data_IF_054860345939
#
_entry.id   IF_054860345939
#
_cell.length_a   1.000
_cell.length_b   1.000
_cell.length_c   1.000
_cell.angle_alpha   90.00
_cell.angle_beta   90.00
_cell.angle_gamma   90.00
#
_symmetry.space_group_name_H-M   'P 1'
#
loop_
_entity.id
_entity.type
_entity.pdbx_description
1 polymer ?
#
# COMPACT_ATOMS: atom_id res chain seq x y z
N UNK A 1 15.15 -30.56 -0.31
CA UNK A 1 16.08 -29.62 0.54
C UNK A 1 15.67 -28.68 0.36
N UNK A 2 15.00 -27.80 1.54
CA UNK A 2 14.46 -26.11 1.49
C UNK A 2 15.61 -25.40 2.43
N UNK A 3 15.65 -24.96 1.84
CA UNK A 3 17.15 -23.49 3.07
C UNK A 3 16.26 -22.77 4.04
N UNK A 4 16.12 -23.04 5.24
CA UNK A 4 16.01 -21.85 6.47
C UNK A 4 16.78 -21.05 6.84
N UNK A 5 16.14 -20.06 7.01
CA UNK A 5 16.49 -18.85 8.13
C UNK A 5 16.62 -18.62 9.39
N UNK A 6 17.57 -18.98 9.96
CA UNK A 6 17.85 -19.20 11.46
C UNK A 6 16.98 -18.27 12.20
N UNK A 7 17.25 -16.90 11.88
CA UNK A 7 16.63 -15.65 12.58
C UNK A 7 15.09 -15.59 12.46
N UNK A 8 14.27 -16.32 12.01
CA UNK A 8 12.97 -16.13 11.81
C UNK A 8 12.20 -17.33 10.93
N UNK A 9 12.95 -18.96 10.47
CA UNK A 9 12.26 -19.98 10.44
C UNK A 9 11.44 -20.14 9.24
N UNK A 10 11.87 -19.04 8.00
CA UNK A 10 11.32 -19.41 7.14
C UNK A 10 12.21 -19.83 6.20
N UNK A 11 11.48 -20.66 5.22
CA UNK A 11 11.57 -22.02 4.39
C UNK A 11 11.99 -21.29 2.67
N UNK A 12 13.19 -21.82 1.79
CA UNK A 12 13.32 -21.14 0.73
C UNK A 12 13.55 -22.17 -0.03
N UNK A 13 12.85 -22.50 -1.19
CA UNK A 13 13.33 -23.72 -2.35
C UNK A 13 14.89 -23.58 -2.76
N UNK A 14 15.25 -21.94 -2.20
CA UNK A 14 16.66 -21.91 -3.40
C UNK A 14 17.30 -21.23 -2.60
N UNK A 15 19.12 -21.23 -2.55
CA UNK A 15 20.15 -21.06 -2.08
C UNK A 15 20.18 -19.44 -1.96
N UNK A 16 19.52 -18.41 -3.51
CA UNK A 16 19.77 -17.16 -3.52
C UNK A 16 18.41 -16.32 -3.03
N UNK A 17 17.19 -17.15 -2.93
CA UNK A 17 16.24 -16.94 -1.97
C UNK A 17 16.71 -16.65 -0.71
N UNK A 18 17.07 -17.53 -0.39
CA UNK A 18 17.38 -17.63 1.73
C UNK A 18 18.68 -16.13 1.62
N UNK A 19 19.22 -16.24 0.59
CA UNK A 19 20.58 -15.03 0.61
C UNK A 19 19.84 -13.40 0.20
N UNK A 20 18.71 -13.75 0.00
CA UNK A 20 18.14 -12.33 -0.31
C UNK A 20 17.32 -11.81 0.92
N UNK A 21 17.19 -13.10 0.78
CA UNK A 21 16.23 -12.90 2.43
C UNK A 21 16.55 -12.76 4.09
N UNK A 22 18.44 -13.26 3.78
CA UNK A 22 18.89 -12.65 5.36
C UNK A 22 19.19 -11.24 5.30
N UNK A 23 19.11 -10.45 4.10
CA UNK A 23 19.32 -8.88 3.94
C UNK A 23 18.44 -7.95 4.85
N UNK A 24 17.58 -8.75 4.75
CA UNK A 24 16.51 -7.96 5.89
C UNK A 24 16.63 -8.28 7.14
N UNK A 25 17.60 -9.22 7.77
CA UNK A 25 18.35 -8.99 9.17
C UNK A 25 19.34 -8.12 9.33
N UNK A 26 19.95 -8.11 7.84
CA UNK A 26 21.45 -7.44 8.12
C UNK A 26 21.28 -6.19 7.64
N UNK A 27 20.10 -5.80 7.04
CA UNK A 27 20.35 -4.16 6.51
C UNK A 27 21.47 -3.80 5.34
N UNK A 28 21.63 -5.24 4.72
CA UNK A 28 22.57 -5.06 3.84
C UNK A 28 21.60 -4.95 2.11
N UNK A 29 21.66 -3.71 2.19
CA UNK A 29 21.34 -3.54 0.68
C UNK A 29 22.63 -3.18 -0.31
N UNK A 30 23.20 -4.00 -0.83
CA UNK A 30 24.38 -4.33 -1.75
C UNK A 30 23.88 -3.47 -3.10
N UNK A 31 23.24 -3.29 -3.66
CA UNK A 31 22.72 -2.87 -5.04
C UNK A 31 22.67 -1.34 -4.48
N UNK A 32 23.70 -0.63 -4.89
CA UNK A 32 23.72 1.05 -4.90
C UNK A 32 23.12 1.60 -6.27
N UNK A 33 22.41 2.61 -5.88
CA UNK A 33 21.97 3.74 -7.47
C UNK A 33 23.54 4.47 -7.24
N UNK A 34 24.01 4.51 -8.78
CA UNK A 34 24.99 5.56 -8.64
C UNK A 34 24.68 7.05 -9.05
N UNK A 35 23.55 7.14 -9.22
CA UNK A 35 22.85 8.50 -9.56
C UNK A 35 22.76 9.02 -8.03
N UNK A 36 22.17 8.37 -7.14
CA UNK A 36 21.47 8.99 -6.08
C UNK A 36 22.02 8.65 -4.79
N UNK A 37 22.77 7.38 -4.79
CA UNK A 37 23.47 6.63 -3.68
C UNK A 37 22.14 5.91 -2.87
N UNK A 38 20.81 5.92 -3.43
CA UNK A 38 19.97 4.78 -2.79
C UNK A 38 20.44 3.50 -3.01
N UNK A 39 19.98 2.81 -1.97
CA UNK A 39 20.48 0.93 -1.81
C UNK A 39 19.07 0.49 -1.82
N UNK A 40 19.52 -0.68 -2.55
CA UNK A 40 18.12 -1.65 -2.82
C UNK A 40 18.93 -3.28 -2.10
N UNK A 41 17.55 -3.91 -1.98
CA UNK A 41 17.89 -5.53 -1.27
C UNK A 41 18.26 -6.28 -2.85
N UNK A 42 17.77 -5.99 -4.17
CA UNK A 42 18.14 -6.76 -5.51
C UNK A 42 17.97 -5.51 -6.61
N UNK A 43 18.90 -6.55 -7.67
CA UNK A 43 19.10 -6.05 -9.26
C UNK A 43 17.56 -5.31 -9.42
N UNK A 44 16.57 -6.38 -9.42
CA UNK A 44 15.55 -5.90 -10.04
C UNK A 44 14.73 -4.47 -9.66
N UNK A 45 15.06 -4.27 -7.99
CA UNK A 45 14.53 -3.24 -7.76
C UNK A 45 15.44 -2.35 -7.76
N UNK A 46 17.09 -1.98 -7.99
CA UNK A 46 17.63 -1.07 -8.62
C UNK A 46 17.66 -0.97 -9.60
N UNK A 47 17.18 -1.65 -10.30
CA UNK A 47 16.87 -1.70 -12.27
C UNK A 47 15.45 -1.05 -12.21
N UNK A 48 14.44 -1.32 -11.57
CA UNK A 48 13.51 -0.73 -11.40
C UNK A 48 13.19 1.21 -11.07
N UNK A 49 13.86 0.88 -9.93
CA UNK A 49 14.22 2.41 -9.81
C UNK A 49 15.33 3.42 -10.68
N UNK A 50 16.02 2.58 -11.45
CA UNK A 50 16.85 3.47 -12.17
C UNK A 50 15.58 4.36 -13.36
N UNK A 51 14.59 3.40 -13.63
CA UNK A 51 13.47 4.41 -14.17
C UNK A 51 13.44 5.54 -13.98
N UNK A 52 13.40 5.65 -12.63
CA UNK A 52 13.32 7.18 -12.26
C UNK A 52 13.97 7.95 -13.12
N UNK A 53 15.13 8.03 -13.19
CA UNK A 53 15.96 8.52 -13.63
C UNK A 53 16.24 9.11 -15.27
N UNK A 54 16.31 8.04 -15.72
CA UNK A 54 16.11 7.75 -17.05
C UNK A 54 14.44 7.92 -17.51
N UNK A 55 13.85 8.17 -17.12
CA UNK A 55 12.05 8.88 -17.30
C UNK A 55 11.59 7.26 -18.29
N UNK A 56 12.03 6.06 -18.18
CA UNK A 56 11.40 5.19 -18.97
C UNK A 56 10.16 4.62 -18.26
N UNK A 57 9.12 4.39 -19.15
CA UNK A 57 7.95 4.37 -18.34
C UNK A 57 7.33 3.12 -19.61
N UNK A 58 8.18 1.43 -19.49
CA UNK A 58 7.58 0.61 -20.81
C UNK A 58 6.04 0.00 -20.64
N UNK A 59 5.23 0.27 -19.28
CA UNK A 59 4.44 0.23 -19.47
C UNK A 59 2.93 0.95 -19.31
N UNK A 60 2.25 1.01 -21.16
CA UNK A 60 1.57 1.83 -21.66
C UNK A 60 -0.08 0.93 -21.77
N UNK A 61 -1.08 2.21 -20.66
CA UNK A 61 -2.15 2.03 -21.06
C UNK A 61 -3.12 1.78 -22.74
N UNK A 62 -3.50 0.43 -22.98
CA UNK A 62 -4.19 0.39 -23.83
C UNK A 62 -5.51 1.17 -24.37
N UNK A 63 -6.10 1.52 -23.13
CA UNK A 63 -7.18 2.57 -23.47
C UNK A 63 -7.40 3.67 -23.54
N UNK A 64 -5.92 4.49 -22.77
CA UNK A 64 -5.99 5.97 -23.20
C UNK A 64 -4.50 6.30 -23.20
N UNK A 65 -3.33 5.27 -23.05
CA UNK A 65 -2.13 6.19 -23.65
C UNK A 65 -1.21 6.18 -22.73
N UNK A 66 -1.87 6.41 -21.71
CA UNK A 66 -1.13 6.92 -20.07
C UNK A 66 0.05 5.54 -19.87
N UNK A 67 1.13 6.30 -19.55
CA UNK A 67 2.39 5.65 -19.39
C UNK A 67 2.63 5.24 -18.04
N UNK A 68 3.49 4.12 -17.66
CA UNK A 68 3.67 3.71 -16.23
C UNK A 68 5.24 3.00 -15.90
N UNK A 69 5.88 3.42 -15.00
CA UNK A 69 7.54 2.97 -14.83
C UNK A 69 7.18 1.52 -14.26
N UNK A 70 6.01 1.20 -13.67
CA UNK A 70 5.68 -0.05 -13.55
C UNK A 70 4.82 -1.30 -13.14
N UNK A 71 4.73 -2.07 -13.85
CA UNK A 71 3.97 -3.11 -14.04
C UNK A 71 2.10 -3.30 -13.05
N UNK A 72 2.77 -2.94 -11.76
CA UNK A 72 2.08 -2.62 -10.98
C UNK A 72 1.04 -1.71 -10.75
N UNK A 73 1.51 -0.21 -11.24
CA UNK A 73 1.09 1.16 -11.02
C UNK A 73 0.27 0.58 -12.42
N UNK A 74 0.42 0.47 -13.77
CA UNK A 74 -0.53 -0.44 -15.02
C UNK A 74 -1.90 -0.58 -14.31
N UNK A 75 -1.44 -2.14 -13.19
CA UNK A 75 -2.99 -2.38 -13.12
C UNK A 75 -4.03 -2.15 -11.89
N UNK A 76 -3.18 -1.21 -11.15
CA UNK A 76 -3.85 -0.58 -10.31
C UNK A 76 -4.82 1.22 -11.58
N UNK A 77 -4.01 1.18 -11.88
CA UNK A 77 -4.93 2.25 -13.29
C UNK A 77 -5.71 1.68 -13.72
N UNK A 78 -5.63 0.56 -14.18
CA UNK A 78 -6.93 -0.01 -15.02
C UNK A 78 -8.16 -0.04 -14.27
N UNK A 79 -8.20 0.03 -12.97
CA UNK A 79 -9.11 0.01 -12.16
C UNK A 79 -10.09 1.28 -12.25
N UNK A 80 -9.82 2.65 -12.86
CA UNK A 80 -10.24 3.30 -13.10
C UNK A 80 -11.40 3.37 -14.53
N UNK A 81 -10.55 2.56 -15.46
CA UNK A 81 -11.84 1.82 -16.71
C UNK A 81 -12.62 1.30 -16.22
N UNK A 82 -12.36 0.16 -15.73
CA UNK A 82 -13.51 -0.99 -14.66
C UNK A 82 -13.85 -0.44 -13.74
N UNK A 83 -13.86 0.54 -13.26
CA UNK A 83 -14.28 0.73 -12.03
C UNK A 83 -14.39 0.17 -10.50
N UNK A 84 -13.40 -1.05 -10.74
CA UNK A 84 -13.47 -1.75 -10.16
C UNK A 84 -12.66 -1.70 -8.36
N UNK A 85 -13.58 -1.53 -7.44
CA UNK A 85 -13.20 -1.30 -6.12
C UNK A 85 -12.90 -2.64 -5.06
N UNK A 86 -11.85 -2.85 -4.99
CA UNK A 86 -11.50 -4.13 -4.32
C UNK A 86 -11.24 -4.12 -2.93
N UNK A 87 -11.47 -2.61 -2.09
CA UNK A 87 -11.26 -2.72 -1.09
C UNK A 87 -12.67 -1.25 -0.28
N UNK A 88 -13.46 -2.22 0.52
CA UNK A 88 -14.83 -1.98 0.66
C UNK A 88 -14.75 -1.69 2.09
N UNK A 89 -14.87 -0.56 2.72
CA UNK A 89 -15.21 -0.11 4.27
C UNK A 89 -16.29 -1.21 5.00
N UNK A 90 -16.36 -1.92 5.38
CA UNK A 90 -17.36 -2.36 5.98
C UNK A 90 -18.64 -1.95 7.40
N UNK A 91 -17.81 -0.78 7.37
CA UNK A 91 -18.58 0.15 8.34
C UNK A 91 -19.86 1.41 7.84
N UNK A 92 -19.24 1.70 6.53
CA UNK A 92 -20.21 2.91 5.47
C UNK A 92 -20.27 1.89 4.31
N UNK A 93 -19.81 1.26 3.74
CA UNK A 93 -19.95 0.73 2.45
C UNK A 93 -18.73 1.05 1.15
N UNK A 94 -18.44 2.28 1.73
CA UNK A 94 -17.34 2.85 0.91
C UNK A 94 -16.66 1.60 0.39
N UNK A 95 -16.64 1.93 -1.35
CA UNK A 95 -15.66 1.36 -2.19
C UNK A 95 -14.44 2.07 -2.31
N UNK A 96 -12.93 1.15 -2.70
CA UNK A 96 -11.90 2.25 -2.94
C UNK A 96 -11.25 1.45 -4.13
N UNK A 97 -10.34 2.34 -4.98
CA UNK A 97 -9.58 1.17 -6.12
C UNK A 97 -7.77 1.29 -5.67
N UNK A 98 -7.52 1.83 -4.62
CA UNK A 98 -6.68 1.94 -4.15
C UNK A 98 -6.40 1.09 -2.23
N UNK A 99 -5.81 0.75 -2.02
CA UNK A 99 -5.54 0.53 -0.54
C UNK A 99 -4.90 1.10 0.99
N UNK A 100 -3.87 1.91 0.08
CA UNK A 100 -3.77 3.29 0.61
C UNK A 100 -4.91 4.28 0.98
N UNK A 101 -5.89 4.95 0.02
CA UNK A 101 -6.98 5.89 0.23
C UNK A 101 -8.04 5.04 1.30
N UNK A 102 -8.31 3.67 1.19
CA UNK A 102 -8.99 2.72 1.91
C UNK A 102 -8.36 2.72 3.71
N UNK A 103 -7.34 2.22 3.80
CA UNK A 103 -6.34 2.62 5.12
C UNK A 103 -6.35 4.10 5.79
N UNK A 104 -6.31 4.64 5.15
CA UNK A 104 -6.28 6.19 5.58
C UNK A 104 -7.66 6.79 6.05
N UNK A 105 -8.86 6.41 5.23
CA UNK A 105 -10.12 6.25 5.43
C UNK A 105 -10.49 5.35 6.86
N UNK A 106 -10.27 4.44 6.86
CA UNK A 106 -10.47 3.22 8.34
C UNK A 106 -9.51 4.08 9.27
N UNK A 107 -8.65 4.76 9.42
CA UNK A 107 -7.95 5.64 9.68
C UNK A 107 -9.02 6.63 10.52
N UNK A 108 -9.68 7.36 9.94
CA UNK A 108 -10.33 8.53 10.18
C UNK A 108 -11.36 8.38 10.47
N UNK A 109 -11.96 6.70 10.48
CA UNK A 109 -13.13 6.43 10.91
C UNK A 109 -13.40 6.06 12.52
N UNK A 110 -12.28 5.24 12.40
CA UNK A 110 -11.41 5.31 13.84
C UNK A 110 -11.78 6.34 15.37
N UNK A 111 -10.81 7.27 14.82
CA UNK A 111 -10.70 8.83 15.29
C UNK A 111 -12.12 9.21 15.24
N UNK A 112 -12.87 9.10 14.52
CA UNK A 112 -14.34 9.95 14.66
C UNK A 112 -15.34 9.09 15.97
N UNK A 113 -14.72 7.59 15.48
CA UNK A 113 -15.10 6.77 16.64
C UNK A 113 -14.94 6.74 17.95
N UNK A 114 -13.71 7.33 18.28
CA UNK A 114 -13.08 7.32 19.47
C UNK A 114 -13.45 8.90 20.30
N UNK A 115 -13.67 9.98 19.18
CA UNK A 115 -14.37 11.64 19.65
C UNK A 115 -15.41 11.24 20.09
N UNK A 116 -16.45 10.23 19.15
CA UNK A 116 -17.70 10.35 20.05
C UNK A 116 -17.81 9.23 20.96
N UNK A 117 -16.99 7.94 21.39
CA UNK A 117 -16.84 7.10 22.57
C UNK A 117 -16.66 8.32 23.98
N UNK A 118 -15.96 9.39 23.34
CA UNK A 118 -15.28 10.19 24.97
C UNK A 118 -16.07 11.34 25.13
N UNK A 119 -17.18 11.99 23.66
CA UNK A 119 -18.41 12.48 24.29
C UNK A 119 -19.57 11.45 24.93
N UNK A 120 -19.86 10.94 24.85
CA UNK A 120 -20.69 9.81 25.46
C UNK A 120 -20.21 9.36 27.14
N UNK A 121 -18.99 9.88 27.03
CA UNK A 121 -18.92 9.57 28.95
C UNK A 121 -18.67 10.58 29.67
N UNK A 122 -18.64 11.78 29.20
CA UNK A 122 -18.94 12.93 30.16
C UNK A 122 -20.37 13.31 29.93
N UNK A 123 -20.98 13.98 30.95
CA UNK A 123 -22.00 14.18 30.95
C UNK A 123 -23.29 12.98 31.07
N UNK A 124 -24.49 13.15 32.02
CA UNK A 124 -25.81 12.36 32.17
C UNK A 124 -26.83 13.16 31.82
N UNK A 125 -26.44 14.26 30.98
CA UNK A 125 -27.35 15.00 30.16
C UNK A 125 -27.85 15.37 28.41
N UNK A 126 -26.95 15.18 27.62
CA UNK A 126 -27.52 14.95 26.00
C UNK A 126 -28.25 13.84 25.79
N UNK A 127 -28.84 13.03 25.94
CA UNK A 127 -30.37 12.19 25.38
C UNK A 127 -30.56 12.64 23.99
N UNK A 128 -30.39 13.94 23.67
CA UNK A 128 -31.17 15.05 22.99
C UNK A 128 -30.41 15.72 21.36
N UNK A 129 -29.19 15.45 21.37
CA UNK A 129 -28.39 15.46 20.39
C UNK A 129 -28.63 13.98 18.68
N UNK A 130 -29.73 13.69 18.54
CA UNK A 130 -30.27 13.09 17.79
C UNK A 130 -30.49 13.96 16.78
N UNK A 131 -30.28 13.67 15.22
CA UNK A 131 -30.71 14.82 13.74
C UNK A 131 -29.87 15.59 14.22
N UNK A 132 -28.42 15.11 12.46
CA UNK A 132 -28.61 15.85 11.21
C UNK A 132 -26.96 15.77 10.83
N UNK A 133 -27.04 14.33 9.96
CA UNK A 133 -26.48 14.42 8.63
C UNK A 133 -27.66 13.89 7.73
N UNK A 134 -28.17 15.13 7.27
CA UNK A 134 -28.97 14.73 5.79
C UNK A 134 -28.18 14.83 4.90
N UNK A 135 -28.68 13.90 3.94
CA UNK A 135 -28.25 13.41 2.26
C UNK A 135 -27.06 14.56 1.90
N UNK A 136 -26.48 13.22 1.51
CA UNK A 136 -25.40 13.17 0.06
C UNK A 136 -25.61 12.48 -0.71
N UNK A 137 -27.03 12.40 -1.16
CA UNK A 137 -27.31 11.81 -2.45
C UNK A 137 -26.71 12.65 -3.62
#
# INVERSE_FOLDING_TARGET
MLFGCIQCGKRFEQKPRLKLHMQIHTSETPYVCNQCGKRFKNKTNLNQHLRIHTGRKPYVCGQCGKEFKVKSQLKQHLRIHTGRKPYVCGQCGKGFARKDYFLKHKRCLLEKSQLYARTTVNSSVDKFVLMRIDKFL
#
